data_IF_063820913798
#
_entry.id   IF_063820913798
#
_cell.length_a   1.000
_cell.length_b   1.000
_cell.length_c   1.000
_cell.angle_alpha   90.00
_cell.angle_beta   90.00
_cell.angle_gamma   90.00
#
_symmetry.space_group_name_H-M   'P 1'
#
loop_
_entity.id
_entity.type
_entity.pdbx_description
1 polymer ?
#
# COMPACT_ATOMS: atom_id res chain seq x y z
N UNK A 1 -3.19 6.92 11.74
CA UNK A 1 -4.41 6.11 11.26
C UNK A 1 -3.42 4.74 10.31
N UNK A 2 -2.84 5.97 9.46
CA UNK A 2 -2.16 5.05 8.83
C UNK A 2 -0.35 5.25 8.83
N UNK A 3 0.05 4.32 7.50
CA UNK A 3 1.44 3.74 7.46
C UNK A 3 2.25 4.01 5.99
N UNK A 4 2.36 4.69 5.65
CA UNK A 4 3.00 5.11 4.34
C UNK A 4 4.39 4.73 4.04
N UNK A 5 4.52 3.34 3.23
CA UNK A 5 5.79 3.21 2.89
C UNK A 5 6.04 2.22 1.30
N UNK A 6 7.57 2.68 0.50
CA UNK A 6 7.43 2.29 -0.29
C UNK A 6 6.52 0.80 -0.63
N UNK A 7 7.17 -0.31 -0.42
CA UNK A 7 6.90 -1.44 -0.51
C UNK A 7 5.89 -2.26 0.28
N UNK A 8 6.52 -2.48 1.78
CA UNK A 8 5.05 -3.34 2.62
C UNK A 8 5.76 -3.20 4.01
N UNK A 9 5.65 -4.36 4.67
CA UNK A 9 6.11 -4.62 6.11
C UNK A 9 6.17 -6.18 6.28
N UNK A 10 7.14 -6.34 7.03
CA UNK A 10 6.90 -7.72 7.03
C UNK A 10 5.72 -7.89 8.31
N UNK A 11 5.27 -9.02 8.11
CA UNK A 11 3.92 -9.60 8.94
C UNK A 11 4.75 -9.60 10.77
N UNK A 12 5.63 -10.42 10.61
CA UNK A 12 6.21 -11.05 12.12
C UNK A 12 7.33 -9.86 12.77
N UNK A 13 7.13 -8.38 12.21
CA UNK A 13 7.92 -7.64 13.01
C UNK A 13 7.05 -6.49 13.31
N UNK A 14 7.36 -5.82 14.55
CA UNK A 14 6.06 -4.43 14.98
C UNK A 14 6.39 -3.29 13.99
N UNK A 15 6.11 -2.61 13.75
CA UNK A 15 5.95 -1.64 12.53
C UNK A 15 7.02 -0.62 12.82
N UNK A 16 8.01 -0.41 13.86
CA UNK A 16 8.87 0.16 14.67
C UNK A 16 9.76 -0.39 14.54
N UNK A 17 9.79 -1.77 14.17
CA UNK A 17 11.00 -3.01 14.42
C UNK A 17 11.58 -3.47 12.91
N UNK A 18 10.92 -2.75 11.86
CA UNK A 18 10.73 -3.05 9.93
C UNK A 18 12.28 -2.86 10.15
N UNK A 19 12.65 -3.80 9.10
CA UNK A 19 14.06 -3.00 8.39
C UNK A 19 13.87 -2.97 7.14
N UNK A 20 15.05 -2.15 6.87
CA UNK A 20 15.01 -0.67 5.81
C UNK A 20 14.83 -1.77 4.49
N UNK A 21 15.23 -2.82 3.92
CA UNK A 21 15.39 -4.00 3.08
C UNK A 21 13.70 -4.34 2.57
N UNK A 22 12.65 -4.48 3.80
CA UNK A 22 11.68 -4.98 3.51
C UNK A 22 11.06 -4.08 3.15
N UNK A 23 10.97 -3.01 3.75
CA UNK A 23 10.28 -1.93 3.49
C UNK A 23 10.32 -0.91 2.47
N UNK A 24 11.18 -0.96 1.29
CA UNK A 24 11.90 -1.07 0.16
C UNK A 24 11.39 -2.36 -0.94
N UNK A 25 11.24 -3.47 -0.70
CA UNK A 25 11.76 -4.33 -1.71
C UNK A 25 10.44 -5.84 -1.41
N UNK A 26 9.78 -5.74 -0.36
CA UNK A 26 9.23 -6.81 0.51
C UNK A 26 7.66 -7.21 -0.34
N UNK A 27 7.35 -8.32 -1.10
CA UNK A 27 6.57 -8.64 -1.80
C UNK A 27 5.31 -9.41 -0.74
N UNK A 28 6.58 -11.44 -0.72
CA UNK A 28 5.58 -11.99 -0.18
C UNK A 28 6.96 -11.87 1.48
N UNK A 29 6.52 -11.83 2.86
CA UNK A 29 4.63 -12.17 2.73
C UNK A 29 3.77 -11.51 2.84
N UNK A 30 4.49 -10.36 2.94
CA UNK A 30 3.63 -8.56 2.94
C UNK A 30 2.18 -8.85 2.17
N UNK A 31 2.19 -9.37 1.13
CA UNK A 31 1.06 -8.82 -0.05
C UNK A 31 0.31 -10.03 0.08
N UNK A 32 0.60 -11.36 0.54
CA UNK A 32 -0.63 -12.63 1.09
C UNK A 32 -0.71 -12.34 2.54
N UNK A 33 -0.52 -11.40 3.13
CA UNK A 33 -0.60 -11.42 4.69
C UNK A 33 -2.27 -10.60 5.03
N UNK A 34 -3.19 -11.11 5.86
CA UNK A 34 -3.85 -10.63 6.68
C UNK A 34 -3.85 -10.19 7.80
N UNK A 35 -2.76 -9.84 8.10
CA UNK A 35 -2.41 -9.78 9.61
C UNK A 35 -3.21 -8.26 9.83
N UNK A 36 -3.41 -7.88 11.01
CA UNK A 36 -3.47 -5.83 11.30
C UNK A 36 -2.54 -6.07 12.15
N UNK A 37 -1.83 -4.33 11.32
CA UNK A 37 -0.58 -3.77 11.46
C UNK A 37 -0.78 -2.88 12.67
N UNK A 38 -2.28 -2.95 13.03
CA UNK A 38 -2.72 -1.75 13.51
C UNK A 38 -2.22 -0.21 13.38
N UNK A 39 -2.36 -0.17 11.66
CA UNK A 39 -2.19 1.12 10.76
C UNK A 39 -2.61 0.46 9.42
N UNK A 40 -3.28 1.03 9.02
CA UNK A 40 -3.57 0.98 7.42
C UNK A 40 -2.24 1.09 6.50
N UNK A 41 -1.67 0.15 5.71
CA UNK A 41 -0.43 0.05 5.16
C UNK A 41 -0.53 0.72 3.70
N UNK A 42 -0.09 1.76 3.15
CA UNK A 42 -0.04 2.37 1.92
C UNK A 42 0.73 2.53 1.62
N UNK A 43 0.72 1.68 0.41
CA UNK A 43 2.42 1.28 -0.28
C UNK A 43 2.00 1.14 -1.63
N UNK A 44 3.24 0.79 -2.64
CA UNK A 44 3.06 0.61 -3.78
C UNK A 44 3.89 0.03 -4.28
N UNK A 45 5.22 -0.58 -5.05
CA UNK A 45 6.32 -1.05 -5.33
C UNK A 45 5.93 -2.42 -6.28
N UNK A 46 4.98 -2.67 -6.16
CA UNK A 46 4.51 -3.80 -7.17
C UNK A 46 2.76 -3.43 -7.57
N UNK A 47 2.89 -3.02 -8.86
CA UNK A 47 1.79 -2.75 -9.72
C UNK A 47 0.80 -3.66 -10.03
N UNK A 48 -0.77 -3.10 -9.57
CA UNK A 48 -1.68 -4.45 -9.29
C UNK A 48 -1.56 -5.01 -11.28
N UNK A 49 -2.35 -5.98 -11.42
CA UNK A 49 -2.80 -6.50 -12.29
C UNK A 49 -3.52 -5.54 -13.03
N UNK A 50 -4.65 -5.79 -12.54
CA UNK A 50 -5.73 -4.72 -13.37
C UNK A 50 -5.88 -3.36 -13.32
N UNK A 51 -4.50 -2.70 -12.79
CA UNK A 51 -4.86 -1.06 -12.83
C UNK A 51 -5.73 -0.52 -12.31
N UNK A 52 -5.93 -1.08 -10.92
CA UNK A 52 -6.76 -0.40 -10.10
C UNK A 52 -6.13 -0.46 -8.72
N UNK A 53 -6.19 0.41 -7.90
CA UNK A 53 -5.67 0.01 -6.27
C UNK A 53 -6.39 -1.07 -5.60
N UNK A 54 -5.47 -1.63 -4.88
CA UNK A 54 -5.97 -3.48 -4.04
C UNK A 54 -6.41 -2.88 -2.97
N UNK A 55 -7.46 -2.75 -2.56
CA UNK A 55 -7.93 -2.37 -1.15
C UNK A 55 -8.23 -3.67 -0.38
N UNK A 56 -7.66 -3.45 1.01
CA UNK A 56 -7.51 -4.60 2.08
C UNK A 56 -7.57 -3.97 3.32
N UNK A 57 -8.14 -4.88 4.56
CA UNK A 57 -8.42 -4.40 5.50
C UNK A 57 -7.24 -3.80 6.48
N UNK A 58 -5.84 -4.62 5.92
CA UNK A 58 -4.47 -3.79 6.31
C UNK A 58 -3.28 -3.31 5.45
N UNK A 59 -4.06 -3.21 4.56
CA UNK A 59 -2.94 -2.57 3.41
C UNK A 59 -4.21 -2.02 2.23
N UNK A 60 -3.61 -0.91 1.67
CA UNK A 60 -3.65 -0.11 0.36
C UNK A 60 -2.28 0.20 -0.48
N UNK A 61 -2.83 -0.60 -2.01
CA UNK A 61 -1.65 -0.63 -3.27
C UNK A 61 -2.65 0.06 -3.93
N UNK A 62 -1.21 1.29 -3.96
CA UNK A 62 -1.67 2.77 -5.06
C UNK A 62 -0.97 2.54 -6.04
N UNK A 63 0.13 1.33 -6.29
CA UNK A 63 0.87 1.05 -7.64
C UNK A 63 0.08 0.51 -8.46
N UNK A 64 -0.92 1.54 -9.62
CA UNK A 64 -1.44 1.13 -10.84
C UNK A 64 -0.95 0.39 -11.99
N UNK A 65 0.42 0.76 -11.95
CA UNK A 65 1.48 0.29 -13.11
C UNK A 65 1.62 1.51 -14.01
N UNK A 66 1.70 2.63 -13.36
CA UNK A 66 2.19 3.90 -14.38
C UNK A 66 2.88 3.73 -15.57
N UNK A 67 4.37 3.25 -15.31
CA UNK A 67 4.99 3.04 -16.13
C UNK A 67 5.00 2.31 -17.61
N UNK A 68 3.92 1.53 -17.42
CA UNK A 68 3.38 0.27 -17.99
C UNK A 68 2.35 0.58 -19.13
N UNK A 69 2.36 2.22 -19.35
CA UNK A 69 1.22 2.63 -20.03
C UNK A 69 -0.70 2.74 -19.24
N UNK A 70 -0.70 2.69 -17.67
CA UNK A 70 -1.56 2.88 -17.32
C UNK A 70 -1.29 4.34 -16.41
N UNK A 71 -2.50 4.61 -15.93
CA UNK A 71 -2.45 5.60 -15.22
C UNK A 71 -1.58 5.82 -13.34
N UNK A 72 -1.03 7.01 -13.11
CA UNK A 72 -0.82 7.48 -12.22
C UNK A 72 -1.77 7.85 -10.97
N UNK A 73 -1.69 7.08 -10.05
CA UNK A 73 -2.65 7.07 -9.04
C UNK A 73 -2.60 7.05 -7.85
N UNK A 74 -3.01 8.67 -6.97
CA UNK A 74 -3.12 9.04 -5.93
C UNK A 74 -4.55 8.65 -5.17
N UNK A 75 -4.34 8.28 -3.39
CA UNK A 75 -5.36 8.14 -2.85
C UNK A 75 -5.53 9.47 -1.94
N UNK A 76 -6.80 10.26 -2.04
CA UNK A 76 -7.02 11.34 -1.08
C UNK A 76 -7.51 11.03 0.50
N UNK A 77 -7.12 11.71 1.45
CA UNK A 77 -7.23 11.21 2.77
C UNK A 77 -8.00 11.99 3.28
N UNK A 78 -8.87 11.82 4.56
CA UNK A 78 -9.23 12.98 5.66
C UNK A 78 -9.02 12.51 6.94
N UNK A 79 -9.23 13.22 8.16
CA UNK A 79 -8.84 12.50 9.38
C UNK A 79 -9.70 11.56 9.90
N UNK A 80 -11.32 12.06 9.42
CA UNK A 80 -12.22 11.50 10.23
C UNK A 80 -12.25 9.83 9.95
N UNK A 81 -12.14 9.34 9.13
CA UNK A 81 -11.60 7.96 8.41
C UNK A 81 -10.30 7.00 8.39
N UNK A 82 -10.11 6.24 8.37
CA UNK A 82 -9.08 5.38 8.05
C UNK A 82 -9.01 5.33 6.57
N UNK A 83 -9.97 4.84 5.72
CA UNK A 83 -9.99 4.52 4.19
C UNK A 83 -9.35 6.08 3.20
N UNK A 84 -9.13 5.78 1.80
CA UNK A 84 -9.47 7.29 1.26
C UNK A 84 -10.69 7.13 1.12
N UNK A 85 -10.92 8.70 0.89
CA UNK A 85 -12.42 9.07 0.60
C UNK A 85 -12.74 8.96 -0.95
N UNK A 86 -11.30 8.88 -1.93
CA UNK A 86 -11.41 9.33 -3.07
C UNK A 86 -10.19 8.91 -3.74
N UNK A 87 -10.13 8.12 -5.18
CA UNK A 87 -8.97 7.91 -5.76
C UNK A 87 -8.95 9.08 -7.12
N UNK A 88 -7.59 9.61 -7.34
CA UNK A 88 -7.31 10.45 -8.42
C UNK A 88 -6.19 9.23 -9.41
N UNK A 89 -6.68 9.81 -10.65
CA UNK A 89 -5.40 9.32 -11.88
C UNK A 89 -5.64 10.22 -12.77
N UNK A 90 -4.16 10.61 -12.93
CA UNK A 90 -3.65 10.97 -14.24
C UNK A 90 -3.57 10.17 -15.33
N UNK A 91 -3.06 10.50 -16.97
CA UNK A 91 -3.02 9.52 -17.32
C UNK A 91 -1.80 10.24 -18.29
#
# INVERSE_FOLDING_TARGET
MRFFVHAGVHPDRPLDQQNEHDLLWIRKPFLTSTEDFGRLVVHGHTPTENGVPDQRPNRLNIDTGAVYGRGLTAAVFIDETIRPVKFLTAQ
#
